data_IF_216460036151
#
_entry.id   IF_216460036151
#
_cell.length_a   1.000
_cell.length_b   1.000
_cell.length_c   1.000
_cell.angle_alpha   90.00
_cell.angle_beta   90.00
_cell.angle_gamma   90.00
#
_symmetry.space_group_name_H-M   'P 1'
#
loop_
_entity.id
_entity.type
_entity.pdbx_description
1 polymer ?
#
# COMPACT_ATOMS: atom_id res chain seq x y z
N UNK A 1 9.55 13.42 8.16
CA UNK A 1 8.30 14.02 7.47
C UNK A 1 7.49 12.08 7.09
N UNK A 2 6.38 12.26 7.42
CA UNK A 2 5.58 11.57 7.21
C UNK A 2 5.28 10.88 5.63
N UNK A 3 6.30 9.68 5.12
CA UNK A 3 6.44 9.57 3.74
C UNK A 3 4.89 9.35 3.08
N UNK A 4 3.61 9.00 3.52
CA UNK A 4 2.30 8.32 3.21
C UNK A 4 1.38 9.88 3.10
N UNK A 5 1.47 11.37 4.22
CA UNK A 5 0.88 12.02 4.50
C UNK A 5 1.02 13.01 3.21
N UNK A 6 2.08 13.44 2.20
CA UNK A 6 2.43 14.14 0.82
C UNK A 6 1.40 13.69 0.03
N UNK A 7 1.57 11.66 -0.81
CA UNK A 7 0.77 11.67 -1.42
C UNK A 7 -0.72 11.40 -1.17
N UNK A 8 -1.25 11.22 0.45
CA UNK A 8 -2.42 10.36 1.06
C UNK A 8 -2.90 11.82 0.89
N UNK A 9 -2.64 13.59 1.06
CA UNK A 9 -3.41 14.62 0.59
C UNK A 9 -4.05 14.37 -0.60
N UNK A 10 -3.19 14.05 -1.90
CA UNK A 10 -3.20 14.32 -3.10
C UNK A 10 -4.83 13.68 -3.88
N UNK A 11 -4.96 12.28 -2.60
CA UNK A 11 -5.36 10.96 -3.06
C UNK A 11 -6.96 10.86 -1.75
N UNK A 12 -7.12 12.05 -0.86
CA UNK A 12 -7.68 12.40 0.21
C UNK A 12 -9.26 11.83 -0.23
N UNK A 13 -9.64 11.85 -1.33
CA UNK A 13 -10.89 11.85 -1.53
C UNK A 13 -11.12 9.88 -1.88
N UNK A 14 -10.04 9.54 -2.92
CA UNK A 14 -10.57 8.20 -3.05
C UNK A 14 -9.95 7.32 -2.22
N UNK A 15 -9.07 8.07 -0.59
CA UNK A 15 -8.79 7.01 0.39
C UNK A 15 -9.92 7.10 1.39
N UNK A 16 -10.91 8.21 1.37
CA UNK A 16 -11.90 8.67 2.22
C UNK A 16 -13.09 7.34 1.78
N UNK A 17 -13.45 7.34 0.45
CA UNK A 17 -14.63 6.57 0.03
C UNK A 17 -13.98 5.04 0.37
N UNK A 18 -12.84 4.46 0.08
CA UNK A 18 -12.29 3.11 0.33
C UNK A 18 -12.47 3.12 1.72
N UNK A 19 -12.08 4.03 2.80
CA UNK A 19 -12.69 3.79 4.19
C UNK A 19 -14.12 4.00 4.57
N UNK A 20 -14.64 4.10 3.59
CA UNK A 20 -16.41 4.66 3.93
C UNK A 20 -16.94 5.61 5.01
N UNK A 21 -15.31 7.03 4.68
CA UNK A 21 -15.63 8.11 5.26
C UNK A 21 -17.24 8.85 5.16
N UNK A 22 -17.94 8.99 6.56
CA UNK A 22 -18.98 9.65 6.46
C UNK A 22 -19.41 11.33 6.53
N UNK A 23 -17.95 12.04 6.09
CA UNK A 23 -17.97 13.81 6.25
C UNK A 23 -18.75 14.30 4.84
N UNK A 24 -19.89 14.63 5.24
CA UNK A 24 -20.65 15.82 4.57
C UNK A 24 -20.28 16.51 3.12
N UNK A 25 -18.77 17.40 3.49
CA UNK A 25 -18.51 17.72 2.34
C UNK A 25 -16.73 17.01 2.52
N UNK A 26 -16.50 17.21 1.23
CA UNK A 26 -14.88 17.16 0.48
C UNK A 26 -13.63 17.41 1.68
N UNK A 27 -13.94 18.63 2.33
CA UNK A 27 -13.00 19.32 3.05
C UNK A 27 -12.81 18.02 4.46
N UNK A 28 -14.50 18.10 4.87
CA UNK A 28 -14.24 17.76 6.01
C UNK A 28 -13.92 15.84 6.12
N UNK A 29 -14.30 15.04 5.08
CA UNK A 29 -13.73 13.79 4.83
C UNK A 29 -12.05 14.12 4.26
N UNK A 30 -11.54 14.88 4.04
CA UNK A 30 -9.81 15.20 4.16
C UNK A 30 -9.36 15.12 5.47
N UNK A 31 -9.95 16.15 5.92
CA UNK A 31 -9.59 16.29 7.39
C UNK A 31 -9.90 15.75 8.31
N UNK A 32 -10.69 14.39 8.58
CA UNK A 32 -10.85 13.44 9.13
C UNK A 32 -9.34 12.27 8.72
N UNK A 33 -9.32 12.34 7.67
CA UNK A 33 -8.54 11.30 6.97
C UNK A 33 -7.37 11.74 7.09
N UNK A 34 -6.48 13.10 7.45
CA UNK A 34 -5.62 13.62 7.84
C UNK A 34 -5.14 13.20 9.39
N UNK A 35 -6.50 13.62 10.21
CA UNK A 35 -6.25 13.50 11.70
C UNK A 35 -6.30 11.65 11.77
N UNK A 36 -7.01 10.99 11.45
CA UNK A 36 -6.55 9.62 11.68
C UNK A 36 -5.40 8.90 11.08
N UNK A 37 -4.56 9.68 10.14
CA UNK A 37 -3.60 9.56 9.37
C UNK A 37 -2.28 9.48 10.84
N UNK A 38 -2.72 10.80 11.62
CA UNK A 38 -1.74 11.55 12.64
C UNK A 38 -1.99 10.91 14.10
N UNK A 39 -2.89 10.16 14.58
CA UNK A 39 -3.71 9.73 15.78
C UNK A 39 -1.71 9.79 16.70
N UNK A 40 -1.74 9.68 17.91
CA UNK A 40 -0.78 9.36 18.45
C UNK A 40 -0.69 7.85 18.76
N UNK A 41 -1.64 6.84 18.72
CA UNK A 41 -1.85 5.66 18.87
C UNK A 41 -1.08 5.66 20.30
N UNK A 42 -1.36 6.15 21.53
CA UNK A 42 -1.69 5.95 22.79
C UNK A 42 -2.30 5.11 23.67
N UNK A 43 -3.99 5.21 22.59
CA UNK A 43 -5.09 3.97 22.73
C UNK A 43 -5.44 2.83 22.05
N UNK A 44 -5.63 1.74 22.23
CA UNK A 44 -5.61 0.31 21.32
C UNK A 44 -6.47 1.19 20.12
N UNK A 45 -7.76 1.74 20.36
CA UNK A 45 -8.85 1.97 19.31
C UNK A 45 -7.88 3.06 18.24
N UNK A 46 -7.19 4.11 18.88
CA UNK A 46 -6.50 4.98 17.77
C UNK A 46 -5.29 4.46 17.04
N UNK A 47 -4.70 3.23 18.12
CA UNK A 47 -3.53 2.33 17.08
C UNK A 47 -4.32 1.28 16.25
N UNK A 48 -5.57 0.97 16.13
CA UNK A 48 -6.58 0.42 15.49
C UNK A 48 -6.75 1.36 14.06
N UNK A 49 -7.59 2.59 14.03
CA UNK A 49 -7.66 3.21 13.30
C UNK A 49 -6.74 4.15 12.52
N UNK A 50 -5.39 4.47 13.04
CA UNK A 50 -4.41 5.06 12.56
C UNK A 50 -3.97 3.73 11.38
N UNK A 51 -4.06 2.33 12.10
CA UNK A 51 -3.44 1.41 11.35
C UNK A 51 -4.37 1.16 10.04
N UNK A 52 -5.50 1.51 10.05
CA UNK A 52 -6.56 0.23 9.18
C UNK A 52 -6.34 2.07 8.07
N UNK A 53 -6.32 3.20 8.71
CA UNK A 53 -5.98 4.30 7.75
C UNK A 53 -5.13 4.21 6.65
N UNK A 54 -3.65 3.85 7.73
CA UNK A 54 -2.31 4.25 6.77
C UNK A 54 -2.44 3.19 5.78
N UNK A 55 -3.20 1.46 6.41
CA UNK A 55 -2.91 0.54 5.32
C UNK A 55 -4.11 0.88 4.23
N UNK A 56 -5.23 1.58 4.35
CA UNK A 56 -5.97 1.66 3.08
C UNK A 56 -5.20 2.85 2.23
N UNK A 57 -4.73 4.23 2.95
CA UNK A 57 -4.03 4.80 2.30
C UNK A 57 -3.19 4.69 1.11
N UNK A 58 -1.74 4.03 2.17
CA UNK A 58 -0.92 3.05 0.93
C UNK A 58 -1.58 1.90 0.30
N UNK A 59 -2.56 1.58 0.20
CA UNK A 59 -3.31 0.29 -0.71
C UNK A 59 -3.83 1.46 -1.77
N UNK A 60 -4.28 2.96 -1.92
CA UNK A 60 -4.97 3.49 -2.94
C UNK A 60 -3.61 4.38 -3.70
N UNK A 61 -2.76 4.20 -3.05
CA UNK A 61 -1.24 5.30 -3.24
C UNK A 61 -0.48 4.07 -4.17
N UNK A 62 -0.49 3.09 -3.93
CA UNK A 62 0.11 2.13 -4.53
C UNK A 62 -0.16 1.36 -5.40
N UNK A 63 -1.71 1.15 -5.65
CA UNK A 63 -2.68 0.89 -6.79
C UNK A 63 -2.55 2.01 -7.80
N UNK A 64 -2.96 3.45 -7.41
CA UNK A 64 -2.19 4.85 -8.66
C UNK A 64 -0.91 4.65 -8.82
N UNK A 65 0.03 4.06 -8.19
CA UNK A 65 0.92 3.63 -8.38
C UNK A 65 1.08 2.89 -10.07
N UNK A 66 0.88 1.75 -9.46
CA UNK A 66 0.64 0.25 -10.04
C UNK A 66 -0.19 0.64 -11.38
N UNK A 67 -1.28 1.39 -11.31
CA UNK A 67 -1.68 1.71 -12.74
C UNK A 67 -1.15 2.87 -13.69
N UNK A 68 -0.28 4.00 -12.78
CA UNK A 68 0.72 4.37 -13.77
C UNK A 68 2.37 3.46 -14.44
N UNK A 69 2.25 2.59 -13.51
CA UNK A 69 3.29 1.75 -13.97
C UNK A 69 2.54 0.95 -15.39
N UNK A 70 1.71 0.71 -15.20
CA UNK A 70 0.66 -0.14 -16.56
C UNK A 70 1.37 0.93 -17.49
N UNK A 71 0.54 1.92 -17.73
CA UNK A 71 0.54 3.22 -18.69
C UNK A 71 1.75 3.16 -19.29
N UNK A 72 2.98 2.80 -18.87
CA UNK A 72 4.10 2.69 -19.26
C UNK A 72 4.76 1.33 -19.29
N UNK A 73 4.63 0.16 -18.58
CA UNK A 73 5.04 -1.20 -18.94
C UNK A 73 4.35 -1.44 -20.47
N UNK A 74 3.17 -1.36 -20.69
CA UNK A 74 2.61 -1.46 -21.81
C UNK A 74 3.25 -1.58 -23.22
N UNK A 75 3.56 0.30 -23.27
CA UNK A 75 4.18 0.41 -24.35
C UNK A 75 5.46 -0.23 -24.29
N UNK A 76 5.95 -0.72 -23.18
CA UNK A 76 7.26 -1.18 -23.37
C UNK A 76 7.40 -2.57 -23.82
N UNK A 77 6.25 -3.46 -23.80
CA UNK A 77 6.17 -4.68 -23.82
C UNK A 77 5.87 -4.50 -25.43
N UNK A 78 5.30 -3.73 -26.01
CA UNK A 78 4.92 -3.64 -27.46
C UNK A 78 6.25 -2.88 -28.48
N UNK A 79 6.56 -2.48 -27.56
CA UNK A 79 8.14 -1.77 -28.54
C UNK A 79 9.55 -2.89 -28.26
N UNK A 80 9.68 -3.43 -27.15
CA UNK A 80 10.75 -4.42 -26.41
C UNK A 80 11.09 -5.28 -27.67
N UNK A 81 12.17 -5.53 -28.49
CA UNK A 81 12.80 -6.32 -29.73
C UNK A 81 12.59 -7.79 -28.97
N UNK A 82 13.15 -7.74 -27.54
CA UNK A 82 13.85 -8.70 -26.69
C UNK A 82 13.25 -8.70 -25.48
N UNK A 83 12.92 -10.11 -24.63
CA UNK A 83 12.53 -9.85 -23.49
C UNK A 83 13.65 -10.30 -22.33
N UNK A 84 14.74 -10.00 -22.75
CA UNK A 84 16.17 -9.38 -22.29
C UNK A 84 16.51 -8.06 -22.39
N UNK A 85 15.50 -7.38 -22.72
CA UNK A 85 15.82 -5.97 -22.73
C UNK A 85 15.51 -5.02 -21.24
N UNK A 86 16.35 -4.08 -20.62
CA UNK A 86 16.70 -3.98 -18.80
C UNK A 86 15.36 -3.24 -19.15
N UNK A 87 14.59 -2.20 -20.18
CA UNK A 87 13.59 -1.35 -19.87
C UNK A 87 12.15 -2.71 -19.65
N UNK A 88 12.28 -3.52 -19.70
CA UNK A 88 11.34 -4.37 -19.93
C UNK A 88 11.56 -5.44 -18.30
N UNK A 89 12.70 -5.63 -18.00
CA UNK A 89 12.59 -6.38 -16.87
C UNK A 89 12.54 -5.60 -15.66
N UNK A 90 12.59 -3.70 -15.85
CA UNK A 90 12.56 -2.69 -15.11
C UNK A 90 10.98 -2.42 -14.76
N UNK A 91 10.65 -2.62 -15.76
CA UNK A 91 9.19 -2.37 -15.89
C UNK A 91 8.07 -3.30 -15.22
N UNK A 92 8.75 -4.84 -15.72
CA UNK A 92 8.26 -6.18 -15.00
C UNK A 92 7.97 -5.41 -13.42
N UNK A 93 9.44 -5.02 -12.70
CA UNK A 93 10.07 -5.50 -10.96
C UNK A 93 9.06 -4.29 -10.80
N UNK A 94 8.81 -3.13 -11.27
CA UNK A 94 8.52 -1.85 -10.28
C UNK A 94 7.06 -2.25 -10.23
N UNK A 95 6.45 -2.53 -11.57
CA UNK A 95 4.68 -3.05 -11.68
C UNK A 95 4.47 -3.88 -10.49
N UNK A 96 5.18 -5.18 -10.56
CA UNK A 96 5.02 -6.46 -9.23
C UNK A 96 5.10 -5.47 -8.40
N UNK A 97 6.29 -4.83 -7.95
CA UNK A 97 6.44 -3.97 -6.67
C UNK A 97 5.14 -3.60 -6.01
N UNK A 98 5.07 -2.55 -7.18
CA UNK A 98 3.69 -1.69 -6.91
C UNK A 98 2.42 -2.57 -6.57
N UNK A 99 2.15 -3.73 -7.06
CA UNK A 99 0.87 -4.23 -6.82
C UNK A 99 0.70 -5.24 -5.45
N UNK A 100 2.27 -5.90 -5.57
CA UNK A 100 2.46 -6.84 -4.25
C UNK A 100 1.79 -5.93 -3.32
N UNK A 101 2.92 -4.92 -2.69
CA UNK A 101 2.77 -3.86 -1.83
C UNK A 101 1.31 -3.47 -1.73
N UNK A 102 0.39 -2.87 -2.40
CA UNK A 102 -1.18 -2.87 -2.79
C UNK A 102 -1.86 -3.75 -1.84
N UNK A 103 -1.48 -5.04 -2.40
CA UNK A 103 -2.34 -6.19 -2.12
C UNK A 103 -1.87 -6.49 -0.32
N UNK A 104 -0.64 -6.36 -0.08
CA UNK A 104 -0.25 -6.82 1.39
C UNK A 104 -1.01 -5.71 2.25
N UNK A 105 -1.28 -4.39 1.47
CA UNK A 105 -1.94 -3.29 2.87
C UNK A 105 -3.59 -3.37 2.97
N UNK A 106 -3.83 -4.30 1.53
CA UNK A 106 -4.68 -4.29 1.25
C UNK A 106 -5.55 -5.67 2.62
N UNK A 107 -4.79 -6.44 2.74
CA UNK A 107 -4.94 -7.53 3.83
C UNK A 107 -4.90 -7.64 5.01
N UNK A 108 -3.60 -6.24 4.97
CA UNK A 108 -2.94 -5.70 6.36
C UNK A 108 -4.71 -5.08 6.96
N UNK A 109 -4.77 -3.87 5.98
CA UNK A 109 -6.59 -3.41 6.32
C UNK A 109 -7.27 -5.07 6.86
N UNK A 110 -7.91 -5.32 6.01
CA UNK A 110 -9.00 -6.68 6.07
C UNK A 110 -8.56 -7.15 7.65
N UNK A 111 -7.18 -7.38 7.76
CA UNK A 111 -6.91 -8.27 9.18
C UNK A 111 -7.09 -7.35 10.44
N UNK A 112 -7.00 -6.43 10.39
CA UNK A 112 -7.60 -5.00 11.27
C UNK A 112 -8.90 -5.37 11.52
N UNK A 113 -9.82 -4.92 10.14
CA UNK A 113 -10.92 -4.48 10.02
C UNK A 113 -11.70 -5.79 10.33
N UNK A 114 -11.59 -7.52 10.65
CA UNK A 114 -12.08 -9.01 10.64
C UNK A 114 -11.57 -9.44 11.86
N UNK A 115 -10.52 -9.45 12.20
CA UNK A 115 -9.74 -10.29 12.65
C UNK A 115 -10.06 -9.73 14.51
N UNK A 116 -11.37 -10.69 15.24
CA UNK A 116 -11.67 -10.06 16.38
C UNK A 116 -10.64 -9.47 17.13
N UNK A 117 -11.15 -8.47 18.20
CA UNK A 117 -9.61 -8.27 19.19
C UNK A 117 -9.40 -8.84 20.17
N UNK A 118 -9.69 -10.48 20.05
CA UNK A 118 -8.99 -11.39 20.69
C UNK A 118 -8.07 -12.44 20.56
N UNK A 119 -8.00 -12.14 19.33
CA UNK A 119 -7.01 -12.94 17.96
C UNK A 119 -5.85 -12.35 17.37
N UNK A 120 -6.47 -10.40 17.48
CA UNK A 120 -5.11 -9.35 17.20
C UNK A 120 -4.92 -8.94 18.91
N UNK A 121 -3.51 -8.87 19.37
CA UNK A 121 -3.19 -8.04 20.65
C UNK A 121 -2.38 -7.02 20.18
N UNK A 122 -2.59 -5.69 20.02
CA UNK A 122 -1.88 -4.97 19.34
C UNK A 122 -0.93 -4.12 20.41
N UNK A 123 -1.07 -4.59 21.59
CA UNK A 123 0.78 -4.54 22.71
C UNK A 123 1.37 -5.72 22.47
N UNK A 124 1.20 -6.55 21.72
CA UNK A 124 2.27 -7.84 21.49
C UNK A 124 3.45 -7.22 20.09
N UNK A 125 4.12 -7.19 20.51
CA UNK A 125 5.28 -7.16 19.77
C UNK A 125 5.60 -7.52 18.43
N UNK A 126 5.07 -8.79 18.37
CA UNK A 126 5.48 -9.48 17.44
C UNK A 126 4.14 -9.07 15.98
N UNK A 127 3.09 -8.75 16.79
CA UNK A 127 1.97 -8.62 15.99
C UNK A 127 1.94 -7.16 15.63
N UNK A 128 2.44 -5.87 16.13
CA UNK A 128 3.12 -4.68 16.34
C UNK A 128 4.60 -4.66 15.16
N UNK A 129 5.29 -6.22 14.98
CA UNK A 129 6.20 -5.97 13.80
C UNK A 129 5.20 -6.45 12.25
N UNK A 130 4.68 -7.19 12.76
CA UNK A 130 4.22 -7.99 11.50
C UNK A 130 3.16 -7.15 10.51
N UNK A 131 2.12 -6.26 11.14
CA UNK A 131 1.35 -5.50 11.17
C UNK A 131 1.91 -4.13 10.52
N UNK A 132 2.76 -2.94 11.70
CA UNK A 132 3.10 -1.73 11.48
C UNK A 132 4.38 -2.11 11.00
N UNK A 133 5.25 -2.48 10.59
CA UNK A 133 6.87 -2.50 10.49
C UNK A 133 6.56 -2.70 9.08
N UNK A 134 7.01 -1.46 8.00
CA UNK A 134 7.22 -1.20 6.62
C UNK A 134 8.30 -1.69 5.83
N UNK A 135 9.14 -2.02 6.68
CA UNK A 135 10.64 -2.97 6.48
C UNK A 135 10.97 -4.31 6.11
N UNK A 136 9.95 -5.24 6.54
CA UNK A 136 9.74 -6.48 5.99
C UNK A 136 9.12 -6.99 5.07
N UNK A 137 7.97 -6.00 4.82
CA UNK A 137 7.04 -5.89 3.71
C UNK A 137 7.92 -5.53 2.22
N UNK A 138 8.91 -4.73 2.35
CA UNK A 138 9.59 -3.85 1.55
C UNK A 138 10.55 -4.82 0.98
N UNK A 139 10.86 -5.50 1.79
CA UNK A 139 12.22 -6.58 1.34
C UNK A 139 11.58 -7.97 0.73
N UNK A 140 10.43 -8.24 1.50
CA UNK A 140 9.82 -9.34 0.30
C UNK A 140 9.30 -9.33 -0.33
N UNK A 141 8.49 -7.92 -0.62
CA UNK A 141 8.32 -7.42 -1.84
C UNK A 141 9.18 -7.26 -3.26
N UNK A 142 10.75 -6.72 -2.52
CA UNK A 142 11.53 -6.57 -3.66
C UNK A 142 11.96 -7.83 -3.80
N UNK A 143 12.22 -9.10 -2.84
CA UNK A 143 12.73 -10.29 -3.22
C UNK A 143 11.76 -10.71 -4.68
N UNK A 144 10.59 -10.67 -4.20
CA UNK A 144 9.50 -11.03 -5.24
C UNK A 144 9.13 -10.67 -6.14
N UNK A 145 9.23 -9.15 -6.62
CA UNK A 145 9.60 -8.58 -7.58
C UNK A 145 10.57 -9.04 -8.29
N UNK A 146 12.04 -9.12 -7.97
CA UNK A 146 13.13 -9.49 -8.45
C UNK A 146 12.79 -10.67 -9.01
N UNK A 147 12.69 -11.85 -8.34
CA UNK A 147 12.29 -13.19 -9.03
C UNK A 147 11.22 -13.30 -10.00
N UNK A 148 10.26 -12.80 -9.53
CA UNK A 148 9.24 -12.55 -11.13
C UNK A 148 10.04 -12.08 -12.29
N UNK A 149 10.25 -10.63 -12.32
CA UNK A 149 10.99 -10.01 -13.29
C UNK A 149 12.17 -10.72 -13.80
N UNK A 150 12.71 -11.64 -13.09
CA UNK A 150 13.81 -12.56 -13.43
C UNK A 150 13.26 -14.04 -14.08
N UNK A 151 12.22 -14.05 -13.77
CA UNK A 151 11.54 -15.70 -14.38
C UNK A 151 11.25 -14.99 -16.40
N UNK A 152 11.07 -13.81 -16.15
CA UNK A 152 10.61 -13.21 -17.48
C UNK A 152 12.01 -13.51 -18.99
N UNK A 153 13.06 -13.23 -18.03
CA UNK A 153 13.85 -12.96 -18.91
C UNK A 153 14.79 -14.08 -19.13
N UNK A 154 14.48 -15.07 -18.58
CA UNK A 154 15.38 -16.69 -18.32
C UNK A 154 14.93 -17.56 -19.54
N UNK A 155 14.06 -17.42 -20.24
CA UNK A 155 13.14 -17.93 -21.12
C UNK A 155 13.47 -17.12 -22.83
#
# INVERSE_FOLDING_TARGET
MDLVLVPARWLAEPIARVLGADGKTRQDRRDELMQDLTLSGDDIDDLGLRHITRSAAWFVILAAGFFLSMAVAIPISLFAKELSDPAFFVSALFSFFLFFMACLHAVKALIVHYLPEHWWNPRSRVWRVAMLAQLPDLVIALALAYVVAASVVRD
#
